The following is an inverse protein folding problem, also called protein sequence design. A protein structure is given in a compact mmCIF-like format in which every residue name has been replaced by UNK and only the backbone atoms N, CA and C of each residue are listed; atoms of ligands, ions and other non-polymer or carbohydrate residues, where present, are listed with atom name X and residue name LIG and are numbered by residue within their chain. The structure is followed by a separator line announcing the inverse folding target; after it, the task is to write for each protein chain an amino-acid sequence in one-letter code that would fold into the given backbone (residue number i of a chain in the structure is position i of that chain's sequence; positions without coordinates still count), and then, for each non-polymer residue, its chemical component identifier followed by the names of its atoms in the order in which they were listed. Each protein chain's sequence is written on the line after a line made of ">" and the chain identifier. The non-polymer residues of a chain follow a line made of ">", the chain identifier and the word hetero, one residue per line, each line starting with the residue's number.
data_IF_020706371865
#
_entry.id   IF_020706371865
#
_cell.length_a   1.000
_cell.length_b   1.000
_cell.length_c   1.000
_cell.angle_alpha   90.00
_cell.angle_beta   90.00
_cell.angle_gamma   90.00
#
_symmetry.space_group_name_H-M   'P 1'
#
loop_
_entity.id
_entity.type
_entity.pdbx_description
1 polymer ?
#
# COMPACT_ATOMS: atom_id res chain seq x y z
N UNK A 1 11.51 23.26 -66.13
CA UNK A 1 10.22 22.55 -65.70
C UNK A 1 10.23 21.18 -65.33
N UNK A 2 11.57 20.74 -66.14
CA UNK A 2 11.23 18.95 -65.62
C UNK A 2 11.71 19.28 -64.28
N UNK A 3 13.14 19.80 -63.75
CA UNK A 3 13.57 20.07 -62.14
C UNK A 3 12.40 20.01 -60.83
N UNK A 4 11.76 20.85 -61.40
CA UNK A 4 10.64 21.14 -60.64
C UNK A 4 9.36 20.24 -59.90
N UNK A 5 9.47 19.51 -61.07
CA UNK A 5 8.87 18.35 -60.67
C UNK A 5 9.55 17.09 -59.94
N UNK A 6 10.80 16.82 -60.07
CA UNK A 6 11.28 15.66 -59.55
C UNK A 6 11.56 16.81 -58.31
N UNK A 7 11.56 17.69 -57.78
CA UNK A 7 11.76 18.41 -56.25
C UNK A 7 10.07 18.26 -55.71
N UNK A 8 8.95 18.39 -56.07
CA UNK A 8 8.17 17.87 -55.82
C UNK A 8 7.37 16.75 -55.15
N UNK A 9 7.96 15.48 -56.20
CA UNK A 9 7.86 14.43 -56.26
C UNK A 9 8.87 13.69 -55.03
N UNK A 10 9.97 14.47 -54.78
CA UNK A 10 10.58 13.95 -53.31
C UNK A 10 10.10 14.69 -52.42
N UNK A 11 9.56 15.54 -52.75
CA UNK A 11 8.96 15.98 -51.20
C UNK A 11 7.85 15.27 -50.54
N UNK A 12 7.11 14.88 -52.14
CA UNK A 12 5.61 14.09 -51.64
C UNK A 12 6.23 12.89 -51.07
N UNK A 13 7.28 12.60 -51.37
CA UNK A 13 7.54 10.79 -50.80
C UNK A 13 8.08 10.82 -49.28
N UNK A 14 9.13 11.96 -49.36
CA UNK A 14 9.67 12.23 -47.88
C UNK A 14 8.08 12.20 -46.63
N UNK A 15 7.17 13.19 -47.13
CA UNK A 15 6.11 13.18 -46.37
C UNK A 15 5.45 11.93 -46.39
N UNK A 16 5.06 11.12 -47.16
CA UNK A 16 4.16 9.73 -47.31
C UNK A 16 4.97 8.93 -46.47
N UNK A 17 6.50 9.29 -46.66
CA UNK A 17 7.26 8.36 -45.68
C UNK A 17 7.21 8.71 -43.78
N UNK A 18 7.59 9.87 -43.60
CA UNK A 18 7.46 10.36 -41.91
C UNK A 18 6.12 10.14 -41.42
N UNK A 19 4.88 10.28 -43.03
CA UNK A 19 3.17 10.03 -42.04
C UNK A 19 3.17 8.40 -41.61
N UNK A 20 4.05 7.77 -42.68
CA UNK A 20 3.31 6.16 -42.07
C UNK A 20 4.13 5.65 -41.11
N UNK A 21 5.51 6.17 -40.87
CA UNK A 21 6.35 6.31 -39.67
C UNK A 21 5.52 6.31 -38.43
N UNK A 22 5.22 7.31 -38.35
CA UNK A 22 3.92 8.03 -37.04
C UNK A 22 2.80 6.89 -37.27
N UNK A 23 2.13 6.84 -37.82
CA UNK A 23 1.01 5.89 -37.91
C UNK A 23 1.74 4.59 -37.63
N UNK A 24 2.90 3.63 -37.90
CA UNK A 24 3.43 2.59 -37.78
C UNK A 24 3.94 2.92 -35.97
N UNK A 25 4.10 4.00 -35.46
CA UNK A 25 4.47 4.14 -34.09
C UNK A 25 3.33 4.11 -33.08
N UNK A 26 2.40 5.08 -33.55
CA UNK A 26 1.17 4.61 -32.97
C UNK A 26 0.57 3.08 -32.99
N UNK A 27 0.38 2.80 -34.08
CA UNK A 27 0.05 1.27 -34.21
C UNK A 27 0.82 0.39 -32.87
N UNK A 28 1.78 0.61 -33.00
CA UNK A 28 2.96 -0.21 -31.98
C UNK A 28 2.08 0.57 -30.52
N UNK A 29 2.56 1.32 -30.37
CA UNK A 29 1.76 1.78 -28.85
C UNK A 29 0.58 1.36 -28.47
N UNK A 30 -0.22 1.36 -29.54
CA UNK A 30 -1.63 0.97 -29.15
C UNK A 30 -1.54 -0.27 -29.09
N UNK A 31 -0.98 -1.38 -29.97
CA UNK A 31 -1.25 -2.77 -29.63
C UNK A 31 -0.18 -3.11 -28.52
N UNK A 32 0.51 -2.59 -27.65
CA UNK A 32 1.63 -2.46 -26.72
C UNK A 32 0.41 -2.33 -25.42
N UNK A 33 -0.05 -1.66 -25.65
CA UNK A 33 -1.30 -1.24 -24.85
C UNK A 33 -2.59 -2.25 -24.63
N UNK A 34 -2.96 -2.64 -25.68
CA UNK A 34 -4.18 -3.44 -25.72
C UNK A 34 -3.32 -5.01 -25.03
N UNK A 35 -1.98 -5.52 -25.79
CA UNK A 35 -1.73 -6.74 -25.21
C UNK A 35 -0.94 -6.60 -24.02
N UNK A 36 -0.99 -5.16 -22.98
CA UNK A 36 -0.71 -5.01 -21.44
C UNK A 36 -2.44 -5.08 -20.86
N UNK A 37 -3.57 -4.99 -21.81
CA UNK A 37 -5.04 -5.29 -21.06
C UNK A 37 -5.41 -6.26 -21.26
N UNK A 38 -4.68 -7.04 -21.82
CA UNK A 38 -5.44 -8.70 -22.45
C UNK A 38 -4.24 -9.49 -21.68
N UNK A 39 -3.22 -8.91 -21.31
CA UNK A 39 -2.06 -9.77 -20.46
C UNK A 39 -3.27 -9.56 -18.99
N UNK A 40 -3.68 -8.15 -18.81
CA UNK A 40 -3.94 -8.45 -17.43
C UNK A 40 -5.37 -9.08 -17.20
N UNK A 41 -6.18 -9.12 -18.29
CA UNK A 41 -7.45 -9.82 -18.55
C UNK A 41 -7.50 -11.13 -18.37
N UNK A 42 -6.37 -11.73 -18.96
CA UNK A 42 -5.79 -12.92 -18.96
C UNK A 42 -5.56 -13.78 -17.56
N UNK A 43 -4.41 -12.53 -17.36
CA UNK A 43 -4.40 -13.31 -15.14
C UNK A 43 -5.31 -13.20 -14.30
N UNK A 44 -6.37 -12.07 -14.55
CA UNK A 44 -7.57 -11.82 -14.01
C UNK A 44 -8.35 -13.24 -14.12
N UNK A 45 -8.36 -13.64 -15.86
CA UNK A 45 -9.19 -14.88 -15.62
C UNK A 45 -8.92 -15.70 -15.11
N UNK A 46 -6.95 -16.05 -14.84
CA UNK A 46 -6.85 -17.39 -14.84
C UNK A 46 -6.77 -17.50 -13.23
N UNK A 47 -6.62 -16.25 -12.53
CA UNK A 47 -6.69 -15.97 -11.00
C UNK A 47 -8.20 -16.51 -10.76
N UNK A 48 -8.94 -15.80 -11.37
CA UNK A 48 -10.53 -16.47 -11.35
C UNK A 48 -11.21 -17.91 -11.36
N UNK A 49 -10.53 -18.22 -12.36
CA UNK A 49 -10.02 -20.22 -12.43
C UNK A 49 -10.08 -20.95 -11.40
N UNK A 50 -8.99 -20.18 -11.24
CA UNK A 50 -7.81 -21.33 -10.13
C UNK A 50 -8.83 -21.06 -8.53
N UNK A 51 -9.58 -20.25 -8.96
CA UNK A 51 -10.32 -20.22 -7.56
C UNK A 51 -11.00 -21.62 -6.95
N UNK A 52 -11.23 -22.10 -8.14
CA UNK A 52 -12.15 -23.39 -7.51
C UNK A 52 -10.95 -24.60 -7.85
N UNK A 53 -9.69 -24.93 -7.34
CA UNK A 53 -8.73 -25.42 -7.73
C UNK A 53 -7.66 -24.84 -6.56
N UNK A 54 -7.80 -23.94 -6.20
CA UNK A 54 -6.87 -22.92 -4.86
C UNK A 54 -7.76 -24.12 -3.96
N UNK A 55 -8.92 -24.21 -3.35
CA UNK A 55 -9.33 -24.70 -2.36
C UNK A 55 -8.45 -26.28 -2.06
N UNK A 56 -7.92 -26.99 -2.96
CA UNK A 56 -7.39 -28.22 -2.73
C UNK A 56 -5.79 -27.75 -2.41
N UNK A 57 -5.24 -26.80 -2.52
CA UNK A 57 -3.56 -26.18 -2.67
C UNK A 57 -3.57 -25.41 -1.44
N UNK A 58 -4.40 -25.11 -1.29
CA UNK A 58 -4.51 -24.14 0.45
C UNK A 58 -4.62 -25.24 1.48
N UNK A 59 -4.79 -26.96 1.59
CA UNK A 59 -4.75 -27.64 2.23
C UNK A 59 -2.99 -28.28 2.54
N UNK A 60 -2.88 -28.13 1.32
CA UNK A 60 -0.91 -28.31 1.41
C UNK A 60 0.06 -27.14 2.13
N UNK A 61 -0.30 -25.61 1.81
CA UNK A 61 0.17 -24.93 2.35
C UNK A 61 0.20 -24.67 4.10
N UNK A 62 -1.15 -25.45 4.20
CA UNK A 62 -1.41 -25.28 5.96
C UNK A 62 -0.25 -26.21 6.80
N UNK A 63 0.71 -26.31 6.39
CA UNK A 63 1.77 -26.55 7.25
C UNK A 63 3.43 -25.72 7.10
N UNK A 64 3.08 -24.88 6.84
CA UNK A 64 3.81 -23.55 6.69
C UNK A 64 3.21 -22.66 8.08
N UNK A 65 3.98 -22.91 9.43
CA UNK A 65 3.41 -21.89 10.64
C UNK A 65 3.26 -20.11 10.04
N UNK A 66 2.70 -20.11 10.12
CA UNK A 66 2.02 -18.54 9.89
C UNK A 66 2.90 -17.66 11.01
N UNK A 67 3.82 -16.89 10.63
CA UNK A 67 4.17 -15.47 11.66
C UNK A 67 3.61 -14.46 11.55
N UNK A 68 2.78 -14.76 10.50
CA UNK A 68 2.19 -13.15 10.28
C UNK A 68 0.51 -13.41 10.45
N UNK A 69 -0.01 -12.32 11.54
CA UNK A 69 -1.43 -12.07 11.53
C UNK A 69 -2.13 -11.16 11.09
N UNK A 70 -2.96 -10.98 10.19
CA UNK A 70 -3.90 -10.32 9.85
C UNK A 70 -4.98 -9.84 10.21
N UNK A 71 -5.53 -8.66 10.88
CA UNK A 71 -6.34 -8.45 11.41
C UNK A 71 -7.98 -7.17 10.46
N UNK A 72 -8.36 -7.90 10.17
CA UNK A 72 -9.01 -6.89 9.19
C UNK A 72 -10.88 -6.81 9.40
N UNK A 73 -11.38 -5.50 9.20
CA UNK A 73 -13.20 -5.61 9.47
C UNK A 73 -13.35 -6.01 8.18
N UNK A 74 -14.43 -6.90 7.48
CA UNK A 74 -15.44 -6.40 6.97
C UNK A 74 -16.55 -5.52 6.42
N UNK A 75 -16.30 -4.78 7.71
CA UNK A 75 -17.52 -4.12 7.36
C UNK A 75 -16.55 -2.27 7.38
N UNK A 76 -15.96 -2.22 6.65
CA UNK A 76 -14.67 -1.29 6.78
C UNK A 76 -14.35 -1.61 5.07
N UNK A 77 -14.82 -0.41 3.75
CA UNK A 77 -14.84 -0.66 2.79
C UNK A 77 -13.20 -0.94 2.40
N UNK A 78 -12.47 0.40 2.88
CA UNK A 78 -11.24 0.47 2.94
C UNK A 78 -10.24 -0.57 3.58
N UNK A 79 -10.55 -1.47 4.55
CA UNK A 79 -10.07 -2.79 5.22
C UNK A 79 -10.46 -3.73 4.08
N UNK A 80 -11.40 -4.32 3.36
CA UNK A 80 -11.33 -5.16 2.42
C UNK A 80 -10.44 -4.56 1.27
N UNK A 81 -10.55 -3.54 0.45
CA UNK A 81 -9.55 -2.80 -0.87
C UNK A 81 -8.19 -3.39 -0.23
N UNK A 82 -7.56 -2.75 0.80
CA UNK A 82 -6.14 -2.89 1.87
C UNK A 82 -6.39 -4.53 1.37
N UNK A 83 -6.84 -5.44 1.98
CA UNK A 83 -6.79 -6.81 2.32
C UNK A 83 -6.57 -7.21 1.01
N UNK A 84 -7.20 -7.04 -0.61
CA UNK A 84 -7.17 -7.48 -1.51
C UNK A 84 -5.97 -7.16 -2.18
N UNK A 85 -5.00 -6.29 -2.00
CA UNK A 85 -4.07 -6.21 -1.91
C UNK A 85 -2.87 -6.20 -1.15
N UNK A 86 -2.92 -6.69 -0.10
CA UNK A 86 -1.88 -7.46 0.88
C UNK A 86 -1.88 -9.07 0.89
N UNK A 87 -2.94 -9.18 0.11
CA UNK A 87 -3.22 -10.51 0.23
C UNK A 87 -2.19 -10.91 -1.35
N UNK A 88 -1.94 -9.83 -2.18
CA UNK A 88 -0.59 -10.04 -3.40
C UNK A 88 0.40 -10.28 -3.15
N UNK A 89 0.07 -9.11 -2.59
CA UNK A 89 2.13 -9.05 -1.80
C UNK A 89 2.09 -10.05 -1.14
N UNK A 90 1.59 -10.97 -0.13
CA UNK A 90 2.24 -11.90 0.80
C UNK A 90 1.63 -13.20 0.00
N UNK A 91 1.46 -13.53 -1.22
CA UNK A 91 1.34 -14.34 -2.31
C UNK A 91 2.70 -14.42 -3.33
N UNK A 92 3.37 -13.45 -2.90
CA UNK A 92 4.04 -13.20 -4.23
C UNK A 92 5.33 -13.29 -3.70
N UNK A 93 5.45 -12.77 -2.37
CA UNK A 93 6.43 -13.25 -0.76
C UNK A 93 6.68 -14.29 -0.45
N UNK A 94 5.41 -15.30 -0.79
CA UNK A 94 5.60 -16.56 -0.61
C UNK A 94 4.92 -16.43 1.09
N UNK A 95 5.18 -15.66 1.60
CA UNK A 95 4.45 -15.83 3.28
C UNK A 95 3.54 -16.32 3.32
N UNK A 96 3.34 -17.26 4.70
CA UNK A 96 2.33 -17.69 5.50
C UNK A 96 1.69 -16.86 5.96
N UNK A 97 0.32 -16.37 5.85
CA UNK A 97 -0.57 -15.31 6.79
C UNK A 97 -1.49 -15.82 6.88
N UNK A 98 -2.47 -15.34 8.29
CA UNK A 98 -3.10 -16.07 8.92
C UNK A 98 -4.17 -14.64 8.90
N UNK A 99 -5.18 -15.09 8.76
CA UNK A 99 -6.37 -13.96 8.09
C UNK A 99 -7.54 -13.75 9.40
N UNK A 100 -7.80 -12.70 10.39
CA UNK A 100 -8.99 -12.75 11.14
C UNK A 100 -9.92 -11.58 10.55
N UNK A 101 -10.71 -12.08 9.80
CA UNK A 101 -11.96 -10.77 10.02
C UNK A 101 -12.65 -10.98 11.48
N UNK A 102 -12.33 -9.54 11.86
CA UNK A 102 -13.64 -9.26 13.46
C UNK A 102 -14.58 -9.40 13.31
N UNK A 103 -15.51 -9.57 12.08
CA UNK A 103 -16.60 -9.56 12.19
C UNK A 103 -17.28 -10.71 12.34
N UNK A 104 -16.26 -11.69 11.85
CA UNK A 104 -16.61 -13.07 11.44
C UNK A 104 -16.17 -14.44 12.02
N UNK A 105 -14.51 -13.89 12.72
CA UNK A 105 -14.08 -14.91 13.90
C UNK A 105 -13.46 -14.14 14.77
N UNK A 106 -13.13 -15.13 15.87
CA UNK A 106 -12.44 -14.52 17.30
C UNK A 106 -10.90 -14.14 16.93
N UNK A 107 -10.33 -13.10 17.33
CA UNK A 107 -9.47 -12.70 17.20
C UNK A 107 -8.26 -13.93 17.94
N UNK A 108 -7.15 -14.76 17.17
CA UNK A 108 -6.16 -15.73 18.06
C UNK A 108 -5.13 -15.32 18.62
N UNK A 109 -4.71 -15.87 19.68
CA UNK A 109 -3.62 -15.54 20.91
C UNK A 109 -2.84 -14.83 19.55
N UNK A 110 -1.98 -14.06 20.31
CA UNK A 110 -0.83 -12.95 19.68
C UNK A 110 0.87 -14.17 19.49
N UNK A 111 0.86 -15.04 20.58
CA UNK A 111 1.76 -15.45 21.01
C UNK A 111 2.72 -16.17 19.50
N UNK A 112 1.96 -16.72 19.01
CA UNK A 112 2.24 -17.53 17.72
C UNK A 112 2.81 -16.81 16.43
N UNK A 113 3.04 -15.46 16.36
CA UNK A 113 2.93 -14.65 15.39
C UNK A 113 4.07 -13.52 15.37
N UNK A 114 4.81 -13.45 14.63
CA UNK A 114 5.81 -12.28 14.74
C UNK A 114 5.59 -11.28 14.30
N UNK A 115 4.63 -11.22 13.75
CA UNK A 115 4.24 -10.06 12.83
C UNK A 115 2.29 -9.99 12.80
N UNK A 116 2.03 -8.50 13.48
CA UNK A 116 0.18 -8.04 12.89
C UNK A 116 0.08 -7.27 12.24
N UNK A 117 -0.62 -7.56 11.00
CA UNK A 117 -0.65 -6.41 10.29
C UNK A 117 -2.34 -5.76 10.73
N UNK A 118 -2.35 -4.74 10.43
CA UNK A 118 -4.12 -3.70 11.12
C UNK A 118 -4.76 -3.21 9.86
N UNK A 119 -5.15 -3.94 8.84
CA UNK A 119 -5.52 -3.18 7.45
C UNK A 119 -7.39 -2.74 8.08
N UNK A 120 -7.18 -1.48 9.07
CA UNK A 120 -8.25 -0.76 9.67
C UNK A 120 -8.01 0.70 9.87
N UNK A 121 -8.71 1.48 9.69
CA UNK A 121 -8.72 3.25 9.98
C UNK A 121 -9.17 3.01 11.22
N UNK A 122 -10.48 3.00 11.36
CA UNK A 122 -11.34 2.92 12.32
C UNK A 122 -10.93 1.85 13.72
N UNK A 123 -10.66 1.93 15.00
CA UNK A 123 -9.58 1.01 15.85
C UNK A 123 -10.84 0.57 16.99
N UNK A 124 -12.08 1.61 17.22
CA UNK A 124 -13.41 1.27 17.77
C UNK A 124 -13.72 -0.40 17.56
N UNK A 125 -13.89 -1.01 16.92
CA UNK A 125 -14.26 -2.90 16.91
C UNK A 125 -13.23 -3.55 17.57
N UNK A 126 -11.98 -3.30 17.62
CA UNK A 126 -10.87 -3.38 18.34
C UNK A 126 -11.15 -3.84 19.70
N UNK A 127 -11.80 -2.95 20.29
CA UNK A 127 -11.90 -2.44 21.99
C UNK A 127 -10.73 -2.62 22.72
N UNK A 128 -10.73 -3.66 23.44
CA UNK A 128 -9.53 -3.83 24.45
C UNK A 128 -8.44 -4.62 23.72
N UNK A 129 -8.51 -5.22 22.14
CA UNK A 129 -7.24 -5.32 21.66
C UNK A 129 -6.60 -4.91 21.43
N UNK A 130 -6.92 -3.64 21.08
CA UNK A 130 -5.68 -2.56 20.88
C UNK A 130 -5.08 -2.59 21.90
N UNK A 131 -5.23 -2.49 22.90
CA UNK A 131 -4.09 -2.73 24.43
C UNK A 131 -3.53 -4.07 24.76
N UNK A 132 -4.01 -5.33 24.33
CA UNK A 132 -3.49 -6.59 24.23
C UNK A 132 -2.38 -6.55 23.16
N UNK A 133 -2.49 -5.51 22.00
CA UNK A 133 -1.76 -5.57 20.55
C UNK A 133 -0.42 -4.70 21.27
N UNK A 134 -0.90 -3.45 21.99
CA UNK A 134 0.20 -2.92 22.74
C UNK A 134 1.41 -3.32 23.46
N UNK A 135 0.48 -4.19 24.50
CA UNK A 135 1.36 -5.41 25.54
C UNK A 135 2.08 -6.31 24.87
N UNK A 136 1.14 -7.16 23.75
CA UNK A 136 2.29 -7.65 22.78
C UNK A 136 3.45 -7.35 21.70
N UNK A 137 3.42 -5.85 21.43
CA UNK A 137 4.55 -5.15 21.15
C UNK A 137 5.94 -5.13 22.05
N UNK A 138 5.16 -4.90 23.21
CA UNK A 138 6.12 -4.70 24.17
C UNK A 138 7.04 -5.63 24.81
N UNK A 139 7.26 -6.91 24.43
CA UNK A 139 7.40 -8.04 24.64
C UNK A 139 8.33 -8.31 23.46
N UNK A 140 8.16 -8.26 22.13
CA UNK A 140 9.15 -8.05 20.64
C UNK A 140 8.15 -8.05 19.58
N UNK A 141 7.25 -7.91 19.51
CA UNK A 141 5.92 -8.27 18.34
C UNK A 141 5.81 -7.44 17.45
N UNK A 142 5.84 -7.16 16.64
CA UNK A 142 5.85 -6.10 15.64
C UNK A 142 4.45 -5.68 15.02
N UNK A 143 4.03 -4.40 14.94
CA UNK A 143 2.52 -4.17 14.37
C UNK A 143 2.92 -3.55 13.21
N UNK A 144 2.18 -3.86 12.04
CA UNK A 144 1.61 -2.63 11.21
C UNK A 144 0.59 -1.81 10.91
N UNK A 145 0.15 -0.98 11.36
CA UNK A 145 -1.06 0.05 11.17
C UNK A 145 -1.14 0.17 9.20
N UNK A 146 -1.41 0.07 8.25
CA UNK A 146 -1.80 -0.06 6.89
C UNK A 146 -2.47 0.98 6.15
N UNK A 147 -3.37 1.38 7.49
CA UNK A 147 -4.32 2.46 6.84
C UNK A 147 -3.99 3.74 7.61
N UNK A 148 -4.39 5.12 7.11
CA UNK A 148 -4.63 5.98 7.99
C UNK A 148 -5.75 6.01 8.90
N UNK A 149 -5.16 6.25 10.52
CA UNK A 149 -5.59 6.04 11.92
C UNK A 149 -6.70 7.31 11.33
N UNK A 150 -7.56 6.85 12.19
CA UNK A 150 -8.47 7.73 12.83
C UNK A 150 -8.92 7.96 14.31
N UNK A 151 -8.47 9.41 14.59
CA UNK A 151 -8.37 9.87 15.72
C UNK A 151 -9.44 9.21 16.90
N UNK A 152 -9.12 8.20 17.48
CA UNK A 152 -10.49 7.18 17.94
C UNK A 152 -10.06 7.35 19.65
N UNK A 153 -11.51 6.84 20.32
CA UNK A 153 -11.08 6.39 21.89
C UNK A 153 -9.63 5.50 22.07
N UNK A 154 -9.69 4.22 21.21
CA UNK A 154 -8.72 3.56 21.37
C UNK A 154 -7.20 3.69 20.64
N UNK A 155 -7.56 4.58 19.88
CA UNK A 155 -6.07 5.15 19.07
C UNK A 155 -5.46 5.87 20.43
N UNK A 156 -5.94 6.85 21.12
CA UNK A 156 -5.74 7.64 21.97
C UNK A 156 -5.28 7.04 22.96
N UNK A 157 -5.55 5.72 23.35
CA UNK A 157 -4.85 4.79 24.16
C UNK A 157 -3.28 4.08 24.11
N UNK A 158 -3.09 4.25 22.72
CA UNK A 158 -1.96 4.01 22.35
C UNK A 158 -0.78 5.33 21.51
N UNK A 159 -1.55 5.96 21.37
CA UNK A 159 -0.76 7.57 20.62
C UNK A 159 0.66 7.42 20.97
N UNK A 160 1.05 7.63 22.31
CA UNK A 160 2.41 7.45 23.19
C UNK A 160 3.43 6.53 22.42
N UNK A 161 2.51 4.90 22.48
CA UNK A 161 3.71 3.97 21.81
C UNK A 161 3.18 4.02 20.81
N UNK A 162 3.07 4.44 19.80
CA UNK A 162 3.14 4.63 18.86
C UNK A 162 3.84 5.73 18.23
N UNK A 163 4.24 6.69 19.11
CA UNK A 163 5.65 7.74 19.10
C UNK A 163 4.83 8.78 19.02
N UNK A 164 3.70 9.16 18.83
CA UNK A 164 2.81 10.33 18.46
C UNK A 164 2.64 11.11 20.00
N UNK A 165 3.22 12.60 19.40
CA UNK A 165 3.28 13.45 20.90
C UNK A 165 2.28 14.91 20.46
N UNK A 166 1.69 14.65 19.64
CA UNK A 166 0.60 15.70 18.79
C UNK A 166 0.00 15.02 18.08
N UNK A 167 -1.89 15.64 18.53
CA UNK A 167 -2.67 15.05 16.95
C UNK A 167 -3.58 15.71 17.39
N UNK A 168 -3.90 15.94 16.34
CA UNK A 168 -5.53 17.25 15.47
C UNK A 168 -6.67 15.76 15.37
N UNK A 169 -7.83 16.41 15.54
CA UNK A 169 -8.79 16.00 15.15
C UNK A 169 -9.11 15.80 13.12
N UNK A 170 -8.42 16.50 12.67
CA UNK A 170 -7.76 16.45 11.53
C UNK A 170 -7.33 16.37 10.30
N UNK A 171 -7.51 15.69 8.85
CA UNK A 171 -6.64 15.17 7.89
C UNK A 171 -5.82 16.52 7.40
N UNK A 172 -5.02 16.40 6.55
CA UNK A 172 -4.24 17.27 5.96
C UNK A 172 -4.22 16.16 4.50
N UNK A 173 -4.43 17.30 3.31
CA UNK A 173 -4.17 16.75 2.17
C UNK A 173 -2.92 16.72 1.82
N UNK A 174 -2.44 15.49 0.95
CA UNK A 174 -1.54 15.48 0.74
C UNK A 174 -1.18 15.72 -0.78
N UNK A 175 -0.57 16.31 -1.41
CA UNK A 175 0.15 16.54 -2.87
C UNK A 175 1.22 16.28 -3.23
N UNK A 176 2.35 16.48 -2.17
CA UNK A 176 3.46 16.25 -2.75
C UNK A 176 3.80 15.07 -1.56
N UNK A 177 4.62 14.25 -1.21
CA UNK A 177 5.39 13.25 -0.82
C UNK A 177 6.83 13.49 -0.82
N UNK A 178 7.42 13.58 0.31
CA UNK A 178 9.34 13.09 0.54
C UNK A 178 9.10 11.52 0.75
N UNK A 179 9.87 11.11 0.49
CA UNK A 179 10.68 9.34 1.31
C UNK A 179 12.07 9.39 1.15
N UNK A 180 12.45 9.49 2.63
CA UNK A 180 13.32 9.12 2.46
C UNK A 180 14.15 7.79 1.91
N UNK A 181 15.50 7.88 1.82
CA UNK A 181 16.70 6.72 1.24
C UNK A 181 16.72 5.55 1.32
N UNK A 182 16.73 5.90 2.92
CA UNK A 182 17.16 5.02 3.87
C UNK A 182 15.35 3.73 3.86
N UNK A 183 14.58 4.32 3.09
CA UNK A 183 13.10 3.32 3.21
C UNK A 183 13.30 2.78 2.04
N UNK A 184 13.16 2.95 0.87
CA UNK A 184 13.26 2.55 -0.57
C UNK A 184 14.28 2.74 -1.27
N UNK A 185 14.77 1.89 -2.28
CA UNK A 185 15.42 2.46 -3.49
C UNK A 185 15.01 3.47 -3.83
N UNK A 186 15.45 4.48 -4.52
CA UNK A 186 15.03 5.66 -5.54
C UNK A 186 14.43 7.16 -4.63
N UNK A 187 14.79 6.35 -3.20
CA UNK A 187 14.26 7.39 -2.02
C UNK A 187 14.88 8.93 -2.33
N UNK A 188 15.05 9.61 -1.39
CA UNK A 188 16.01 10.93 -1.22
C UNK A 188 15.38 11.90 -1.67
N UNK A 189 13.99 11.63 -2.46
CA UNK A 189 13.98 12.85 -3.33
C UNK A 189 11.75 12.97 -2.69
N UNK A 190 11.54 13.82 -3.58
CA UNK A 190 10.06 14.44 -3.34
C UNK A 190 8.97 13.72 -4.75
N UNK A 191 8.08 13.17 -4.89
CA UNK A 191 7.17 12.52 -5.78
C UNK A 191 5.72 13.19 -5.27
N UNK A 192 5.29 13.76 -6.77
CA UNK A 192 3.66 14.05 -6.95
C UNK A 192 3.17 13.38 -6.58
N UNK A 193 1.94 13.45 -6.04
CA UNK A 193 0.62 12.76 -5.62
C UNK A 193 -0.60 13.04 -7.02
N UNK A 194 -0.60 12.37 -8.17
CA UNK A 194 -0.99 12.80 -8.90
C UNK A 194 -3.18 13.17 -8.98
N UNK A 195 -3.56 12.84 -7.63
CA UNK A 195 -4.72 12.97 -7.59
C UNK A 195 -4.73 13.69 -5.91
N UNK A 196 -5.10 14.95 -5.45
CA UNK A 196 -4.86 15.37 -4.62
C UNK A 196 -6.36 14.99 -3.87
N UNK A 197 -6.62 14.01 -3.38
CA UNK A 197 -7.96 13.39 -2.85
C UNK A 197 -7.62 12.09 -1.55
N UNK A 198 -6.18 12.26 -1.70
CA UNK A 198 -5.38 11.60 -0.28
C UNK A 198 -5.10 12.34 0.90
N UNK A 199 -5.48 11.85 1.97
CA UNK A 199 -5.76 12.50 2.93
C UNK A 199 -4.50 12.03 4.03
N UNK A 200 -3.89 12.42 4.88
CA UNK A 200 -2.92 12.33 5.96
C UNK A 200 -3.60 12.53 7.60
N UNK A 201 -3.65 11.90 8.25
CA UNK A 201 -3.81 12.65 9.83
C UNK A 201 -3.05 13.39 10.50
N UNK A 202 -3.53 14.68 10.93
CA UNK A 202 -2.14 15.63 10.68
C UNK A 202 -2.00 15.04 13.13
N UNK A 203 -0.66 14.79 12.16
CA UNK A 203 0.17 14.43 13.97
C UNK A 203 1.63 14.86 13.92
N UNK A 204 1.86 14.86 14.82
CA UNK A 204 3.48 14.83 15.71
C UNK A 204 4.05 14.00 15.99
N UNK A 205 5.36 13.50 15.75
CA UNK A 205 5.93 12.56 15.97
C UNK A 205 7.18 12.63 17.03
N UNK A 206 7.21 11.84 17.98
CA UNK A 206 8.44 12.26 18.67
C UNK A 206 10.21 11.61 18.68
N UNK A 207 11.16 12.29 19.23
CA UNK A 207 12.22 11.74 18.68
C UNK A 207 12.83 10.40 18.42
N UNK A 208 11.93 9.41 19.57
CA UNK A 208 12.02 7.81 19.04
C UNK A 208 11.35 7.62 18.28
N UNK A 209 10.44 8.15 17.53
CA UNK A 209 10.12 7.38 16.43
C UNK A 209 10.91 7.84 14.88
N UNK A 210 11.17 7.01 14.15
CA UNK A 210 11.88 7.24 12.76
C UNK A 210 11.23 7.45 11.65
N UNK A 211 11.32 8.58 11.41
CA UNK A 211 10.20 8.86 9.94
C UNK A 211 10.77 8.21 8.85
N UNK A 212 10.16 8.32 7.59
CA UNK A 212 10.19 7.35 6.45
C UNK A 212 9.79 8.48 5.52
N UNK A 213 9.01 8.77 5.78
CA UNK A 213 8.10 9.64 4.43
C UNK A 213 7.46 10.53 5.47
N UNK A 214 7.33 11.82 4.86
CA UNK A 214 6.43 12.53 5.48
C UNK A 214 5.75 13.82 4.10
N UNK A 215 4.60 14.91 4.77
CA UNK A 215 4.22 15.73 3.62
C UNK A 215 5.59 16.68 2.89
N UNK A 216 5.33 16.87 1.95
CA UNK A 216 6.79 17.87 1.05
C UNK A 216 6.41 19.74 1.09
N UNK A 217 5.89 19.65 2.24
CA UNK A 217 5.48 20.86 2.53
C UNK A 217 5.96 21.40 3.91
N UNK A 218 5.50 22.90 4.58
CA UNK A 218 5.76 23.59 5.69
C UNK A 218 5.84 22.64 6.98
N UNK A 219 4.39 21.87 6.88
CA UNK A 219 4.16 21.44 8.14
C UNK A 219 4.80 19.74 7.92
N UNK A 220 4.88 19.10 7.08
CA UNK A 220 6.58 17.84 7.86
C UNK A 220 5.40 17.07 8.21
N UNK A 221 4.29 16.79 7.72
CA UNK A 221 3.30 15.61 8.61
C UNK A 221 4.07 14.21 8.27
N UNK A 222 4.61 13.51 9.15
CA UNK A 222 4.66 12.09 9.15
C UNK A 222 3.78 11.35 8.38
N UNK A 223 3.94 10.56 7.10
CA UNK A 223 3.35 9.82 6.70
C UNK A 223 3.71 7.93 6.59
N UNK A 224 5.23 8.08 6.84
CA UNK A 224 5.84 6.80 7.41
C UNK A 224 6.53 6.50 8.06
N UNK A 225 6.33 5.94 9.70
CA UNK A 225 7.30 6.00 10.48
C UNK A 225 7.37 4.77 11.33
N UNK A 226 8.48 4.30 11.73
CA UNK A 226 8.43 3.43 13.06
C UNK A 226 8.77 4.38 14.79
N UNK A 227 8.26 3.38 15.31
CA UNK A 227 8.74 3.60 17.13
C UNK A 227 8.60 2.63 17.63
N UNK A 228 9.63 2.35 18.25
CA UNK A 228 10.48 1.05 19.47
C UNK A 228 9.17 1.38 20.65
N UNK A 229 9.27 0.13 20.67
CA UNK A 229 8.59 0.60 22.09
C UNK A 229 7.98 -0.87 22.81
N UNK A 230 9.27 -0.82 23.74
CA UNK A 230 9.72 -2.25 24.44
C UNK A 230 10.68 -2.86 23.59
N UNK A 231 10.48 -3.95 23.70
CA UNK A 231 11.27 -4.97 22.84
C UNK A 231 10.44 -4.53 21.67
N UNK A 232 9.75 -4.70 20.88
CA UNK A 232 9.02 -5.04 19.75
C UNK A 232 8.75 -3.22 19.02
N UNK A 233 8.61 -3.36 17.82
CA UNK A 233 8.14 -2.21 17.54
C UNK A 233 6.77 -1.47 16.50
N UNK A 234 6.49 -0.44 16.13
CA UNK A 234 4.99 0.07 15.46
C UNK A 234 5.48 0.85 14.71
N UNK A 235 4.91 0.14 12.95
CA UNK A 235 5.08 1.10 11.98
C UNK A 235 3.54 1.20 11.48
N UNK A 236 3.91 2.42 11.46
CA UNK A 236 2.48 3.09 10.80
C UNK A 236 2.32 4.28 9.41
N UNK A 237 1.65 3.07 8.78
CA UNK A 237 1.13 4.05 7.32
C UNK A 237 0.23 5.08 7.64
N UNK A 238 0.20 6.11 7.65
CA UNK A 238 -0.69 7.27 7.75
C UNK A 238 -1.32 7.98 6.70
N UNK A 239 -0.72 7.64 5.52
CA UNK A 239 -1.11 7.68 4.17
C UNK A 239 -1.97 6.54 3.33
N UNK A 240 -1.94 5.54 3.50
CA UNK A 240 -2.62 4.44 3.01
C UNK A 240 -2.28 3.93 1.37
N UNK A 241 -0.83 3.86 1.56
CA UNK A 241 -0.14 3.46 0.15
C UNK A 241 -0.86 2.79 -0.47
N UNK A 242 -1.60 1.74 -0.03
CA UNK A 242 -2.22 0.42 -0.36
C UNK A 242 -3.16 0.81 -1.68
#
# INVERSE_FOLDING_TARGET
>A
MAGMIKYLQSFRFKGLTVILGVFLAISVVLWTERSGIQYQAEIKKKAYLDRDTVVTETQAVKNIESSCLVLMDSSQADSVVAWEQFERIFMDMKTGVDLADIRQSEIPDFSGYETIVVLMSDLNPLKDVVIKIGNWVEKGGRVLFALTLQKDTYVSLIEQKLGITDSDYGNVLVDKIYIDDDFMIGGGRSFQIPDAYDSAWEVSVGETAKVYAWTDDEKKVPLIWENSYGKGKFVVDNFGLC
#
